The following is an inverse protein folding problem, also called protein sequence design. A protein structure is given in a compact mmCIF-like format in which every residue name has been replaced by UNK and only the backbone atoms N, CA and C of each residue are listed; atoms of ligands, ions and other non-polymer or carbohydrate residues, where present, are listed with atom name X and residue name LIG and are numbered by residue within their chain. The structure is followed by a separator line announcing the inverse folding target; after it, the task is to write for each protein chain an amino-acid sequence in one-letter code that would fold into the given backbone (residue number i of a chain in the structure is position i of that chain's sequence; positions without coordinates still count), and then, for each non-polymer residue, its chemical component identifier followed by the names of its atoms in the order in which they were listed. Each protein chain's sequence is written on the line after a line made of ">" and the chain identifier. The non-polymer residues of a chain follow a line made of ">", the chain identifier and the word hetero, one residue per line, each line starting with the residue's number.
data_IF_616432670802
#
_entry.id   IF_616432670802
#
_cell.length_a   1.000
_cell.length_b   1.000
_cell.length_c   1.000
_cell.angle_alpha   90.00
_cell.angle_beta   90.00
_cell.angle_gamma   90.00
#
_symmetry.space_group_name_H-M   'P 1'
#
loop_
_entity.id
_entity.type
_entity.pdbx_description
1 polymer ?
#
# COMPACT_ATOMS: atom_id res chain seq x y z
N UNK A 1 7.32 20.64 13.08
CA UNK A 1 8.31 18.75 12.91
C UNK A 1 7.87 18.40 14.26
N UNK A 2 8.16 18.66 15.29
CA UNK A 2 7.47 18.24 16.64
C UNK A 2 6.22 18.14 17.16
N UNK A 3 5.35 19.26 16.68
CA UNK A 3 4.12 18.92 16.84
C UNK A 3 3.28 17.76 15.73
N UNK A 4 3.75 17.78 14.38
CA UNK A 4 3.18 17.01 13.35
C UNK A 4 3.52 15.55 13.72
N UNK A 5 4.88 15.31 14.25
CA UNK A 5 5.78 14.08 14.77
C UNK A 5 3.94 13.42 15.79
N UNK A 6 4.42 14.15 17.01
CA UNK A 6 3.55 14.12 17.91
C UNK A 6 1.80 13.57 17.70
N UNK A 7 1.30 14.12 16.70
CA UNK A 7 -0.04 13.92 15.98
C UNK A 7 0.12 12.65 15.46
N UNK A 8 1.05 12.20 14.64
CA UNK A 8 1.46 10.91 13.76
C UNK A 8 1.16 9.39 14.74
N UNK A 9 1.92 9.83 15.98
CA UNK A 9 1.92 8.88 16.71
C UNK A 9 1.04 8.53 17.51
N UNK A 10 0.48 9.50 18.36
CA UNK A 10 -1.15 9.40 18.63
C UNK A 10 -2.12 9.28 17.82
N UNK A 11 -2.38 8.86 16.62
CA UNK A 11 -3.27 8.49 15.26
C UNK A 11 -2.98 7.25 14.96
N UNK A 12 -1.30 6.74 14.96
CA UNK A 12 -1.23 5.72 15.27
C UNK A 12 -1.71 4.90 15.62
N UNK A 13 -1.37 5.00 17.40
CA UNK A 13 -2.05 4.11 18.58
C UNK A 13 -3.33 4.42 18.58
N UNK A 14 -4.18 5.35 17.98
CA UNK A 14 -5.57 4.98 17.29
C UNK A 14 -5.80 3.91 16.37
N UNK A 15 -5.13 4.00 15.47
CA UNK A 15 -5.46 3.15 14.07
C UNK A 15 -5.05 1.49 14.90
N UNK A 16 -4.05 1.38 16.02
CA UNK A 16 -3.43 0.23 16.24
C UNK A 16 -5.03 -0.31 17.13
N UNK A 17 -5.29 0.26 18.14
CA UNK A 17 -6.16 -0.35 18.37
C UNK A 17 -7.35 -0.01 18.23
N UNK A 18 -7.96 0.61 17.75
CA UNK A 18 -9.23 0.75 16.90
C UNK A 18 -10.07 -0.47 16.48
N UNK A 19 -9.40 -1.62 15.63
CA UNK A 19 -9.69 -2.67 15.23
C UNK A 19 -9.99 -3.76 15.67
N UNK A 20 -8.88 -3.49 16.91
CA UNK A 20 -9.45 -4.54 18.15
C UNK A 20 -10.53 -4.32 19.00
N UNK A 21 -10.96 -2.82 19.10
CA UNK A 21 -11.89 -2.67 19.72
C UNK A 21 -13.08 -2.81 19.22
N UNK A 22 -13.25 -2.86 17.67
CA UNK A 22 -14.48 -3.09 16.74
C UNK A 22 -14.46 -4.07 16.49
N UNK A 23 -13.36 -5.34 16.81
CA UNK A 23 -14.06 -6.62 16.66
C UNK A 23 -14.98 -7.31 17.58
N UNK A 24 -15.57 -7.71 16.97
CA UNK A 24 -16.48 -9.02 17.51
C UNK A 24 -16.21 -10.22 17.66
N UNK A 25 -16.19 -10.26 19.22
CA UNK A 25 -15.97 -12.38 19.51
C UNK A 25 -16.45 -13.01 19.04
N UNK A 26 -17.67 -12.96 18.47
CA UNK A 26 -18.09 -14.21 17.56
C UNK A 26 -17.59 -15.12 16.24
N UNK A 27 -16.96 -13.71 15.60
CA UNK A 27 -16.24 -13.95 14.66
C UNK A 27 -14.72 -14.53 14.75
N UNK A 28 -14.54 -16.22 13.95
CA UNK A 28 -13.68 -16.64 14.04
C UNK A 28 -12.80 -16.16 12.89
N UNK A 29 -11.30 -15.96 12.76
CA UNK A 29 -10.27 -16.16 11.68
C UNK A 29 -11.12 -16.18 9.92
N UNK A 30 -10.98 -14.89 8.99
CA UNK A 30 -11.45 -15.57 7.81
C UNK A 30 -10.86 -16.89 7.28
N UNK A 31 -11.61 -17.52 6.32
CA UNK A 31 -11.50 -18.26 5.83
C UNK A 31 -9.49 -18.71 5.10
N UNK A 32 -8.61 -17.73 4.98
CA UNK A 32 -7.52 -17.73 3.84
C UNK A 32 -6.48 -17.40 5.36
N UNK A 33 -7.28 -16.62 5.98
CA UNK A 33 -6.23 -16.86 7.41
C UNK A 33 -5.80 -18.29 8.29
N UNK A 34 -6.26 -18.89 7.97
CA UNK A 34 -6.52 -20.35 8.60
C UNK A 34 -5.33 -21.07 7.25
N UNK A 35 -5.45 -20.75 6.11
CA UNK A 35 -4.75 -21.38 5.09
C UNK A 35 -2.82 -20.59 5.86
N UNK A 36 -2.56 -19.17 5.53
CA UNK A 36 -1.29 -18.51 5.87
C UNK A 36 -1.20 -19.03 6.99
N UNK A 37 -1.84 -19.25 8.34
CA UNK A 37 -1.38 -19.57 9.73
C UNK A 37 -0.57 -20.86 9.56
N UNK A 38 -1.50 -22.09 8.85
CA UNK A 38 -0.87 -23.68 8.72
C UNK A 38 0.54 -23.22 8.29
N UNK A 39 0.79 -22.15 6.97
CA UNK A 39 2.26 -22.50 6.66
C UNK A 39 3.51 -21.82 7.59
N UNK A 40 3.07 -21.25 8.75
CA UNK A 40 3.78 -21.26 9.67
C UNK A 40 4.26 -22.48 9.91
N UNK A 41 3.70 -23.38 10.41
CA UNK A 41 4.04 -24.52 10.56
C UNK A 41 5.11 -25.33 9.82
N UNK A 42 5.45 -24.95 8.35
CA UNK A 42 6.04 -25.45 7.57
C UNK A 42 6.36 -24.41 6.82
N UNK A 43 7.93 -23.86 7.58
CA UNK A 43 8.65 -22.70 7.22
C UNK A 43 9.21 -22.87 5.32
N UNK A 44 9.41 -22.44 4.47
CA UNK A 44 9.91 -22.31 3.33
C UNK A 44 10.15 -21.05 2.64
N UNK A 45 10.72 -21.41 1.38
CA UNK A 45 10.61 -19.41 0.92
C UNK A 45 10.18 -19.60 -0.59
N UNK A 46 9.15 -20.18 -0.37
CA UNK A 46 7.83 -20.30 -1.53
C UNK A 46 7.22 -21.15 -0.99
N UNK A 47 5.55 -20.89 -1.49
CA UNK A 47 4.18 -21.52 -1.38
C UNK A 47 3.54 -21.54 -3.02
N UNK A 48 2.31 -22.20 -2.88
CA UNK A 48 2.07 -22.85 -4.07
C UNK A 48 1.03 -20.89 -4.44
N UNK A 49 0.96 -20.21 -3.70
CA UNK A 49 -0.30 -19.19 -3.99
C UNK A 49 0.79 -17.84 -3.37
N UNK A 50 2.27 -18.03 -2.32
CA UNK A 50 2.62 -16.43 -1.78
C UNK A 50 3.94 -16.93 -1.43
N UNK A 51 4.91 -15.89 -1.80
CA UNK A 51 6.45 -15.43 -0.93
C UNK A 51 6.17 -16.43 0.46
N UNK A 52 7.16 -16.33 1.22
CA UNK A 52 7.43 -16.71 2.24
C UNK A 52 6.94 -15.69 3.56
N UNK A 53 6.96 -14.40 3.06
CA UNK A 53 6.53 -13.09 4.58
C UNK A 53 5.62 -13.50 5.47
N UNK A 54 4.41 -13.97 4.97
CA UNK A 54 3.41 -14.46 5.83
C UNK A 54 3.61 -15.85 6.85
N UNK A 55 4.38 -16.75 5.88
CA UNK A 55 4.40 -17.80 7.07
C UNK A 55 5.43 -17.65 8.09
N UNK A 56 6.95 -16.38 7.84
CA UNK A 56 7.73 -15.75 8.59
C UNK A 56 6.64 -15.40 9.82
N UNK A 57 5.41 -14.67 9.74
CA UNK A 57 4.69 -14.06 10.54
C UNK A 57 3.93 -14.73 11.15
N UNK A 58 3.21 -15.83 10.49
CA UNK A 58 2.21 -17.02 10.72
C UNK A 58 3.07 -18.14 12.13
N UNK A 59 4.40 -18.37 11.66
CA UNK A 59 5.52 -19.00 13.02
C UNK A 59 5.48 -18.17 14.33
N UNK A 60 5.99 -16.91 13.86
CA UNK A 60 5.75 -15.97 15.00
C UNK A 60 4.80 -15.87 15.82
N UNK A 61 3.47 -15.85 15.28
CA UNK A 61 2.19 -16.16 16.11
C UNK A 61 2.44 -17.22 16.70
N UNK A 62 2.45 -18.76 16.11
CA UNK A 62 2.21 -19.38 16.98
C UNK A 62 3.64 -19.59 18.16
N UNK A 63 4.36 -19.07 18.18
CA UNK A 63 5.72 -18.29 19.42
C UNK A 63 4.99 -17.85 20.15
N UNK A 64 3.85 -17.46 19.76
CA UNK A 64 3.28 -16.11 21.34
C UNK A 64 2.08 -16.65 21.47
N UNK A 65 1.34 -17.61 21.12
CA UNK A 65 0.67 -18.40 21.40
C UNK A 65 -1.13 -18.56 20.52
N UNK A 66 -0.95 -18.47 19.47
CA UNK A 66 -2.03 -18.17 18.58
C UNK A 66 -3.56 -17.65 18.56
N UNK A 67 -3.26 -16.93 19.52
CA UNK A 67 -4.74 -16.20 19.74
C UNK A 67 -4.90 -15.08 19.13
N UNK A 68 -5.93 -14.65 19.27
CA UNK A 68 -6.85 -13.71 18.01
C UNK A 68 -6.24 -12.27 18.28
N UNK A 69 -5.53 -12.14 19.34
CA UNK A 69 -4.66 -10.63 19.45
C UNK A 69 -3.30 -10.69 18.45
N UNK A 70 -2.66 -12.18 18.08
CA UNK A 70 -1.25 -12.48 17.43
C UNK A 70 -1.68 -12.60 16.66
N UNK A 71 -2.50 -13.07 16.09
CA UNK A 71 -3.19 -13.20 14.91
C UNK A 71 -3.28 -11.99 13.45
N UNK A 72 -3.63 -11.16 14.37
CA UNK A 72 -4.40 -9.81 14.09
C UNK A 72 -3.19 -8.38 14.36
N UNK A 73 -2.21 -8.95 15.18
CA UNK A 73 -0.85 -7.98 15.45
C UNK A 73 -0.58 -7.47 14.22
N UNK A 74 0.03 -8.59 13.17
CA UNK A 74 1.11 -8.65 12.06
C UNK A 74 0.47 -7.35 11.30
N UNK A 75 -0.76 -7.97 10.72
CA UNK A 75 -1.58 -6.98 9.60
C UNK A 75 -1.90 -5.62 10.26
N UNK A 76 -2.53 -5.45 11.60
CA UNK A 76 -2.74 -4.19 11.98
C UNK A 76 -1.20 -3.51 12.00
N UNK A 77 -0.30 -3.81 12.48
CA UNK A 77 1.13 -3.15 12.61
C UNK A 77 1.47 -3.01 10.77
N UNK A 78 1.65 -3.49 10.15
CA UNK A 78 1.34 -2.94 8.21
C UNK A 78 0.64 -1.71 7.92
N UNK A 79 -0.37 -1.92 8.53
CA UNK A 79 -1.72 -0.24 8.64
C UNK A 79 -0.90 0.72 9.43
N UNK A 80 -0.92 0.07 10.47
CA UNK A 80 -0.11 1.37 11.32
C UNK A 80 1.34 2.25 10.49
N UNK A 81 1.85 1.20 10.68
CA UNK A 81 3.36 1.98 9.87
C UNK A 81 3.31 2.44 8.33
N UNK A 82 2.21 1.75 7.46
CA UNK A 82 1.62 2.38 6.18
C UNK A 82 0.93 3.58 6.46
N UNK A 83 0.60 3.77 7.41
CA UNK A 83 -0.12 5.49 7.79
C UNK A 83 0.93 6.17 8.24
N UNK A 84 1.85 5.95 9.39
CA UNK A 84 2.91 6.64 9.68
C UNK A 84 4.07 6.75 8.04
N UNK A 85 3.61 5.95 7.51
CA UNK A 85 4.62 6.60 5.90
C UNK A 85 3.89 7.53 5.40
N UNK A 86 3.14 7.49 5.42
CA UNK A 86 2.03 8.92 4.64
C UNK A 86 2.15 9.71 5.30
N UNK A 87 1.90 9.57 6.62
CA UNK A 87 1.87 11.00 7.39
C UNK A 87 3.47 11.55 7.16
N UNK A 88 4.93 10.51 7.09
CA UNK A 88 5.93 11.60 6.48
C UNK A 88 6.36 11.68 5.35
N UNK A 89 5.37 11.01 4.14
CA UNK A 89 5.26 11.73 2.83
C UNK A 89 4.41 13.45 2.56
N UNK A 90 3.31 13.75 3.49
CA UNK A 90 2.99 14.79 4.59
C UNK A 90 4.22 16.05 4.23
N UNK A 91 4.58 15.35 5.77
CA UNK A 91 5.84 16.63 6.40
C UNK A 91 7.17 16.56 5.52
N UNK A 92 6.73 15.80 4.41
CA UNK A 92 8.33 15.96 3.53
C UNK A 92 7.71 16.40 2.32
N UNK A 93 6.34 16.98 2.12
CA UNK A 93 5.50 17.75 1.36
C UNK A 93 5.46 19.28 1.84
N UNK A 94 6.03 19.72 3.25
CA UNK A 94 5.37 20.94 4.37
C UNK A 94 3.83 20.95 4.36
N UNK A 95 3.36 19.64 4.86
CA UNK A 95 1.85 19.76 4.88
C UNK A 95 1.84 19.91 6.49
N UNK A 96 0.88 20.26 7.28
CA UNK A 96 0.41 20.37 8.25
C UNK A 96 -0.45 19.38 9.30
N UNK A 97 -0.90 20.03 10.60
CA UNK A 97 -1.87 18.70 11.05
C UNK A 97 -2.55 18.17 10.72
N UNK A 98 -3.37 19.60 9.84
CA UNK A 98 -4.74 18.94 9.36
C UNK A 98 -4.34 17.76 7.65
N UNK A 99 -3.49 17.81 7.28
CA UNK A 99 -3.29 17.05 6.36
C UNK A 99 -3.09 15.88 7.27
N UNK A 100 -2.55 15.70 7.95
CA UNK A 100 -2.06 14.40 8.42
C UNK A 100 -3.42 13.84 9.42
N UNK A 101 -4.18 14.44 9.86
CA UNK A 101 -5.89 14.30 10.39
C UNK A 101 -6.28 13.61 9.16
N UNK A 102 -6.21 14.50 7.72
CA UNK A 102 -7.00 14.20 6.75
C UNK A 102 -6.70 12.59 6.36
N UNK A 103 -5.14 12.37 6.01
CA UNK A 103 -4.52 11.32 5.66
C UNK A 103 -5.04 10.08 6.64
N UNK A 104 -5.62 10.23 7.83
CA UNK A 104 -5.63 9.26 8.69
C UNK A 104 -7.28 8.48 8.55
N UNK A 105 -8.22 9.54 7.95
CA UNK A 105 -9.60 9.13 8.13
C UNK A 105 -9.59 7.63 6.78
N UNK A 106 -9.05 7.46 5.81
CA UNK A 106 -9.09 6.53 5.21
C UNK A 106 -8.54 5.14 5.95
N UNK A 107 -8.02 5.13 6.66
CA UNK A 107 -7.29 3.75 7.42
C UNK A 107 -8.77 3.57 8.62
N UNK A 108 -9.24 4.31 8.91
CA UNK A 108 -10.64 4.14 9.91
C UNK A 108 -12.09 3.70 9.43
N UNK A 109 -11.83 4.57 7.71
CA UNK A 109 -13.46 4.74 7.80
C UNK A 109 -13.58 4.44 6.27
N UNK A 110 -12.40 3.25 5.93
CA UNK A 110 -12.15 2.87 4.18
C UNK A 110 -12.04 1.57 4.28
N UNK A 111 -11.85 0.96 3.34
CA UNK A 111 -11.19 -0.34 2.84
C UNK A 111 -10.04 -0.54 3.70
N UNK A 112 -9.38 0.33 4.31
CA UNK A 112 -7.79 -0.27 4.82
C UNK A 112 -7.75 -0.37 6.58
N UNK A 113 -9.44 -0.30 7.06
CA UNK A 113 -9.89 -0.73 8.33
C UNK A 113 -9.51 -2.21 8.49
N UNK A 114 -10.52 -2.78 7.74
CA UNK A 114 -10.43 -4.21 6.88
C UNK A 114 -9.81 -5.01 6.63
N UNK A 115 -8.62 -3.99 5.68
CA UNK A 115 -7.63 -4.44 4.61
C UNK A 115 -6.37 -5.16 5.97
N UNK A 116 -5.90 -3.86 6.75
CA UNK A 116 -5.19 -4.14 7.82
C UNK A 116 -5.47 -4.66 8.73
N UNK A 117 -6.33 -5.71 8.91
CA UNK A 117 -7.14 -6.92 10.15
C UNK A 117 -7.41 -8.03 9.54
N UNK A 118 -7.13 -8.33 8.58
CA UNK A 118 -7.10 -9.73 7.76
C UNK A 118 -5.27 -10.08 7.71
N UNK A 119 -5.20 -11.36 8.29
CA UNK A 119 -3.75 -12.18 8.43
C UNK A 119 -3.49 -12.78 6.55
N UNK A 120 -3.05 -11.27 5.81
CA UNK A 120 -3.24 -11.88 4.71
C UNK A 120 -1.99 -11.06 3.68
N UNK A 121 -1.63 -11.66 2.68
CA UNK A 121 -0.11 -11.14 1.82
C UNK A 121 -0.72 -9.76 1.18
N UNK A 122 -1.67 -9.35 1.35
CA UNK A 122 -2.06 -7.72 1.14
C UNK A 122 -1.62 -6.66 1.73
N UNK A 123 -1.58 -7.27 3.39
CA UNK A 123 -1.13 -6.29 4.06
C UNK A 123 0.10 -5.39 4.09
N UNK A 124 1.04 -6.66 4.17
CA UNK A 124 2.65 -6.06 3.50
C UNK A 124 2.91 -5.67 2.58
N UNK A 125 2.16 -6.35 1.40
CA UNK A 125 2.24 -5.74 -0.05
C UNK A 125 2.16 -4.08 -0.36
N UNK A 126 0.20 -3.53 0.63
CA UNK A 126 0.60 -2.16 0.89
C UNK A 126 1.76 -0.98 1.39
N UNK A 127 1.84 -1.88 2.31
CA UNK A 127 2.99 -1.45 3.10
C UNK A 127 4.47 -0.83 2.04
N UNK A 128 4.67 -2.03 1.58
CA UNK A 128 6.00 -2.05 0.24
C UNK A 128 5.35 -1.24 -0.36
N UNK A 129 4.46 -1.08 -1.67
CA UNK A 129 4.01 -0.10 -2.36
C UNK A 129 3.81 1.01 -1.73
N UNK A 130 3.31 1.21 -0.66
CA UNK A 130 3.99 3.04 0.53
C UNK A 130 5.43 3.05 0.72
N UNK A 131 6.20 2.32 0.58
CA UNK A 131 7.49 2.45 0.96
C UNK A 131 8.26 2.58 -0.38
N UNK A 132 7.60 1.55 -1.42
CA UNK A 132 8.61 2.08 -2.60
C UNK A 132 8.24 3.61 -3.23
N UNK A 133 6.76 4.51 -2.84
CA UNK A 133 6.65 5.32 -3.20
C UNK A 133 7.10 6.40 -2.39
N UNK A 134 7.34 6.08 -1.22
CA UNK A 134 8.19 7.19 -0.42
C UNK A 134 9.77 7.06 -0.88
N UNK A 135 10.51 5.93 -1.04
CA UNK A 135 11.52 6.22 -1.52
C UNK A 135 11.82 6.66 -2.49
N UNK A 136 11.22 6.64 -3.95
CA UNK A 136 10.99 7.29 -5.21
C UNK A 136 10.96 8.72 -4.86
N UNK A 137 9.56 9.32 -3.83
CA UNK A 137 9.43 10.38 -3.42
C UNK A 137 10.53 11.51 -2.71
N UNK A 138 11.45 10.73 -2.29
CA UNK A 138 12.45 11.32 -1.16
C UNK A 138 13.71 11.21 -2.54
N UNK A 139 14.06 10.42 -3.22
CA UNK A 139 14.54 10.48 -4.24
C UNK A 139 14.59 11.89 -5.20
N UNK A 140 13.23 12.16 -5.63
CA UNK A 140 13.07 13.43 -6.17
C UNK A 140 13.22 14.14 -5.98
N UNK A 141 13.40 14.42 -4.49
CA UNK A 141 13.42 15.48 -3.68
C UNK A 141 14.79 15.88 -3.18
N UNK A 142 15.77 14.65 -3.28
CA UNK A 142 17.08 15.29 -2.67
C UNK A 142 17.98 14.52 -3.91
N UNK A 143 17.68 14.09 -4.45
CA UNK A 143 18.45 13.23 -5.63
C UNK A 143 19.81 12.41 -4.78
N UNK A 144 18.99 11.49 -3.57
CA UNK A 144 20.67 10.90 -2.68
C UNK A 144 20.35 9.76 -2.91
N UNK A 145 21.31 9.21 -3.30
CA UNK A 145 21.89 7.36 -3.78
C UNK A 145 21.24 6.48 -2.45
N UNK A 146 21.18 7.11 -1.21
CA UNK A 146 20.85 6.04 -0.35
C UNK A 146 18.74 5.99 -0.35
N UNK A 147 18.54 6.58 -0.65
CA UNK A 147 17.06 6.38 -1.56
C UNK A 147 16.88 5.38 -2.41
N UNK A 148 17.11 5.41 -3.57
CA UNK A 148 17.81 3.70 -4.63
C UNK A 148 18.03 2.75 -3.60
N UNK A 149 19.00 2.85 -2.65
CA UNK A 149 19.12 1.24 -1.91
C UNK A 149 18.03 1.37 -1.05
N UNK A 150 17.03 2.12 -0.31
CA UNK A 150 15.44 2.01 0.47
C UNK A 150 15.26 1.43 -0.69
N UNK A 151 14.96 1.51 -1.86
CA UNK A 151 14.01 1.21 -3.25
C UNK A 151 14.09 0.13 -3.11
N UNK A 152 15.61 -0.25 -3.55
CA UNK A 152 15.90 -2.17 -3.69
C UNK A 152 15.50 -2.67 -2.88
N UNK A 153 15.88 -2.54 -1.40
CA UNK A 153 15.44 -2.88 -0.25
C UNK A 153 13.82 -3.17 -0.07
N UNK A 154 12.86 -2.34 -0.24
CA UNK A 154 11.30 -2.35 -0.22
C UNK A 154 11.23 -3.06 -1.19
N UNK A 155 11.81 -3.35 -2.57
CA UNK A 155 11.05 -3.76 -3.94
C UNK A 155 11.68 -5.23 -3.34
N UNK A 156 12.41 -5.56 -3.24
CA UNK A 156 13.14 -7.05 -2.49
C UNK A 156 12.43 -7.61 -1.43
N UNK A 157 12.24 -6.81 -0.17
CA UNK A 157 11.26 -7.19 0.97
C UNK A 157 9.45 -7.30 0.59
N UNK A 158 9.31 -6.45 -0.38
CA UNK A 158 7.91 -6.51 -1.04
C UNK A 158 7.90 -7.98 -1.84
N UNK A 159 8.41 -8.16 -2.96
CA UNK A 159 8.26 -9.24 -3.16
C UNK A 159 8.45 -10.55 -2.56
N UNK A 160 8.92 -10.57 -1.58
CA UNK A 160 9.01 -11.74 -0.43
C UNK A 160 7.30 -11.75 0.06
N UNK A 161 6.11 -10.89 0.04
CA UNK A 161 5.16 -10.54 0.32
C UNK A 161 3.97 -11.13 -0.35
N UNK A 162 4.08 -10.35 -1.90
CA UNK A 162 3.50 -10.55 -3.10
C UNK A 162 4.30 -10.63 -4.16
N UNK A 163 3.87 -11.47 -5.23
CA UNK A 163 4.40 -11.48 -6.26
C UNK A 163 4.07 -9.74 -7.50
N UNK A 164 2.75 -9.13 -6.70
CA UNK A 164 2.02 -8.19 -7.26
C UNK A 164 2.89 -7.26 -6.88
N UNK A 165 3.89 -6.58 -6.37
CA UNK A 165 4.74 -5.49 -5.85
C UNK A 165 5.29 -5.38 -7.44
N UNK A 166 5.49 -6.14 -8.27
CA UNK A 166 6.15 -6.24 -9.68
C UNK A 166 5.15 -5.31 -10.32
N UNK A 167 4.20 -5.61 -10.36
CA UNK A 167 3.20 -4.84 -10.69
C UNK A 167 3.57 -2.99 -10.72
N UNK A 168 3.60 -2.89 -9.45
CA UNK A 168 3.58 -1.42 -8.97
C UNK A 168 4.86 -0.86 -9.28
N UNK A 169 6.20 -1.38 -9.03
CA UNK A 169 7.32 -1.22 -9.56
C UNK A 169 8.04 -1.22 -10.77
N UNK A 170 7.00 -1.85 -11.47
CA UNK A 170 6.94 -1.26 -13.14
C UNK A 170 6.47 -0.51 -13.48
N UNK A 171 4.92 0.01 -13.15
CA UNK A 171 4.18 1.12 -13.10
C UNK A 171 4.84 2.24 -12.93
N UNK A 172 5.59 2.66 -11.31
CA UNK A 172 6.36 3.51 -11.05
C UNK A 172 7.45 4.14 -12.01
N UNK A 173 8.44 2.71 -12.13
CA UNK A 173 9.37 3.09 -13.42
C UNK A 173 9.07 3.45 -14.94
N UNK A 174 8.32 2.92 -15.60
CA UNK A 174 7.26 3.82 -16.36
C UNK A 174 7.06 4.93 -16.26
N UNK A 175 6.31 5.35 -15.18
CA UNK A 175 5.87 6.52 -14.45
C UNK A 175 7.15 7.74 -14.77
N UNK A 176 8.34 7.06 -14.06
CA UNK A 176 9.76 7.87 -13.94
C UNK A 176 9.93 8.17 -15.70
N UNK A 177 9.63 7.06 -16.53
CA UNK A 177 10.14 7.08 -17.73
C UNK A 177 9.68 8.25 -18.78
N UNK A 178 8.16 8.03 -18.26
CA UNK A 178 7.47 9.33 -19.20
C UNK A 178 7.52 10.75 -18.65
N UNK A 179 8.34 10.43 -17.48
CA UNK A 179 8.75 12.18 -17.32
C UNK A 179 9.57 12.65 -17.12
N UNK A 180 10.01 13.76 -16.48
CA UNK A 180 11.55 14.77 -16.42
C UNK A 180 12.65 13.82 -15.66
N UNK A 181 11.60 13.41 -14.84
CA UNK A 181 12.44 11.95 -13.68
C UNK A 181 13.27 11.16 -14.75
N UNK A 182 12.79 10.57 -15.73
CA UNK A 182 13.34 9.44 -16.41
C UNK A 182 15.59 9.99 -16.95
N UNK A 183 16.37 10.77 -16.13
CA UNK A 183 17.10 11.36 -15.55
C UNK A 183 18.01 9.98 -14.81
N UNK A 184 16.88 9.27 -13.63
CA UNK A 184 17.28 8.70 -12.74
C UNK A 184 17.68 6.86 -13.50
N UNK A 185 17.11 6.89 -14.62
CA UNK A 185 17.89 5.32 -15.55
C UNK A 185 19.46 5.80 -15.50
N UNK A 186 19.73 6.89 -15.49
CA UNK A 186 21.14 7.37 -15.76
C UNK A 186 22.32 7.17 -14.75
N UNK A 187 21.57 7.23 -13.77
CA UNK A 187 22.17 6.76 -12.76
C UNK A 187 22.38 5.09 -11.84
N UNK A 188 23.83 4.83 -12.06
CA UNK A 188 24.61 3.43 -11.70
C UNK A 188 23.89 2.85 -10.74
N UNK A 189 23.65 3.68 -9.31
CA UNK A 189 22.59 3.49 -8.27
C UNK A 189 21.53 2.62 -8.32
N UNK A 190 20.77 2.93 -9.37
CA UNK A 190 19.20 2.40 -9.46
C UNK A 190 19.55 0.83 -9.73
N UNK A 191 20.69 0.61 -10.85
CA UNK A 191 21.03 -0.70 -11.42
C UNK A 191 21.02 -1.13 -9.75
N UNK A 192 22.35 -0.49 -8.85
CA UNK A 192 22.31 -1.63 -7.67
C UNK A 192 21.71 -1.53 -7.02
N UNK A 193 20.22 -0.55 -6.71
CA UNK A 193 19.25 -0.57 -6.14
C UNK A 193 18.03 -2.41 -6.53
N UNK A 194 18.53 -2.13 -8.00
CA UNK A 194 18.03 -3.76 -8.80
C UNK A 194 18.39 -5.23 -8.06
N UNK A 195 19.71 -4.77 -8.14
CA UNK A 195 21.02 -5.96 -7.81
C UNK A 195 20.07 -6.43 -5.97
N UNK A 196 20.15 -5.47 -5.17
CA UNK A 196 19.56 -6.03 -4.12
C UNK A 196 18.33 -6.58 -4.07
N UNK A 197 17.50 -5.69 -4.79
CA UNK A 197 15.79 -6.43 -4.69
C UNK A 197 15.80 -7.86 -5.12
N UNK A 198 17.19 -8.12 -6.09
CA UNK A 198 16.86 -9.21 -6.45
C UNK A 198 17.71 -10.40 -5.55
N UNK A 199 18.76 -9.93 -5.02
CA UNK A 199 19.38 -10.76 -4.19
C UNK A 199 18.59 -11.17 -2.74
N UNK A 200 17.80 -10.37 -2.36
CA UNK A 200 16.67 -10.20 -1.27
C UNK A 200 15.67 -11.33 -1.61
N UNK A 201 15.19 -11.26 -2.76
CA UNK A 201 13.55 -12.09 -3.83
C UNK A 201 14.83 -13.41 -4.07
N UNK A 202 16.13 -13.94 -4.55
CA UNK A 202 16.62 -14.93 -4.76
C UNK A 202 16.15 -16.43 -3.95
N UNK A 203 16.32 -16.37 -2.90
CA UNK A 203 15.51 -17.28 -2.34
C UNK A 203 14.62 -18.22 -2.66
N UNK A 204 13.65 -17.06 -3.06
CA UNK A 204 12.40 -17.64 -3.20
C UNK A 204 12.31 -17.81 -4.66
N UNK A 205 12.70 -17.39 -5.58
CA UNK A 205 13.02 -17.40 -7.27
C UNK A 205 13.34 -19.24 -7.21
N UNK A 206 14.88 -19.52 -6.37
CA UNK A 206 15.69 -20.96 -6.43
C UNK A 206 14.74 -21.92 -5.60
N UNK A 207 14.03 -21.66 -4.92
CA UNK A 207 12.82 -22.88 -4.46
C UNK A 207 11.61 -22.58 -5.31
N UNK A 208 11.37 -21.78 -6.18
CA UNK A 208 10.01 -21.67 -6.94
C UNK A 208 10.74 -22.59 -8.27
N UNK A 209 12.27 -22.33 -8.89
CA UNK A 209 12.68 -23.26 -9.87
C UNK A 209 12.90 -24.42 -9.50
N UNK A 210 13.45 -24.98 -8.15
CA UNK A 210 13.07 -26.72 -7.98
C UNK A 210 11.89 -27.45 -7.61
N UNK A 211 10.88 -26.38 -7.19
CA UNK A 211 9.69 -26.94 -7.53
C UNK A 211 8.89 -26.89 -9.02
N UNK A 212 9.69 -26.31 -9.96
CA UNK A 212 8.33 -26.29 -11.00
C UNK A 212 7.70 -25.26 -11.13
N UNK A 213 7.95 -24.26 -10.64
CA UNK A 213 6.78 -22.95 -10.75
C UNK A 213 5.43 -22.91 -9.97
N UNK A 214 5.55 -23.55 -9.02
CA UNK A 214 4.42 -24.16 -8.53
C UNK A 214 3.07 -23.22 -8.81
N UNK A 215 3.76 -21.67 -8.51
CA UNK A 215 3.05 -20.08 -8.61
C UNK A 215 1.84 -20.04 -10.26
N UNK A 216 2.86 -20.52 -11.11
CA UNK A 216 2.48 -20.58 -12.57
C UNK A 216 1.40 -21.91 -12.49
N UNK A 217 1.43 -22.79 -12.02
CA UNK A 217 0.47 -23.62 -12.08
C UNK A 217 -0.81 -23.15 -11.22
N UNK A 218 -1.00 -22.45 -10.31
CA UNK A 218 -1.65 -21.64 -9.13
C UNK A 218 -2.82 -20.10 -10.28
N UNK A 219 -2.04 -19.65 -10.74
CA UNK A 219 -2.02 -18.35 -11.69
C UNK A 219 -3.28 -18.86 -12.68
N UNK A 220 -2.59 -20.02 -13.51
CA UNK A 220 -3.60 -20.89 -14.39
C UNK A 220 -4.86 -21.23 -13.92
N UNK A 221 -4.99 -21.74 -12.53
CA UNK A 221 -6.24 -22.53 -11.94
C UNK A 221 -7.08 -20.90 -11.65
N UNK A 222 -6.55 -20.25 -11.01
CA UNK A 222 -7.11 -18.82 -10.51
C UNK A 222 -7.44 -18.00 -11.74
N UNK A 223 -6.71 -18.07 -12.66
CA UNK A 223 -7.57 -17.65 -13.87
C UNK A 223 -8.84 -18.44 -14.40
N UNK A 224 -8.72 -19.43 -14.49
CA UNK A 224 -9.87 -20.33 -14.74
C UNK A 224 -11.02 -20.20 -14.16
N UNK A 225 -10.80 -19.78 -12.48
CA UNK A 225 -11.65 -20.33 -11.76
C UNK A 225 -13.04 -18.90 -11.09
N UNK A 226 -11.50 -18.01 -11.25
CA UNK A 226 -11.91 -16.58 -10.88
C UNK A 226 -11.32 -15.59 -11.88
N UNK A 227 -10.27 -15.22 -12.47
CA UNK A 227 -9.72 -14.26 -12.84
C UNK A 227 -10.93 -13.82 -14.40
N UNK A 228 -10.99 -14.74 -14.92
CA UNK A 228 -11.48 -14.67 -15.95
C UNK A 228 -13.24 -13.97 -15.86
N UNK A 229 -13.89 -13.96 -14.83
CA UNK A 229 -15.00 -13.19 -14.26
C UNK A 229 -14.61 -12.08 -14.14
N UNK A 230 -13.60 -11.29 -14.24
CA UNK A 230 -13.18 -9.79 -13.24
C UNK A 230 -13.92 -9.18 -14.84
N UNK A 231 -15.10 -8.15 -14.21
CA UNK A 231 -15.23 -7.63 -15.39
C UNK A 231 -14.70 -6.02 -15.37
N UNK A 232 -13.81 -5.50 -16.29
CA UNK A 232 -13.37 -3.96 -16.87
C UNK A 232 -14.39 -2.79 -15.98
N UNK A 233 -15.41 -2.72 -16.30
CA UNK A 233 -16.73 -1.69 -15.60
C UNK A 233 -16.64 -1.89 -14.40
N UNK A 234 -16.88 -3.20 -13.68
CA UNK A 234 -17.11 -3.44 -12.49
C UNK A 234 -15.53 -3.02 -11.60
N UNK A 235 -14.09 -3.21 -12.14
CA UNK A 235 -13.23 -3.36 -12.11
C UNK A 235 -12.71 -1.56 -11.70
N UNK A 236 -13.24 -0.70 -12.68
CA UNK A 236 -13.50 0.37 -12.60
C UNK A 236 -14.08 1.23 -11.48
N UNK A 237 -15.24 0.81 -11.33
CA UNK A 237 -16.44 1.08 -9.90
C UNK A 237 -16.13 1.04 -8.78
N UNK A 238 -15.16 -0.13 -8.65
CA UNK A 238 -14.60 -0.58 -7.12
C UNK A 238 -13.51 -0.07 -7.19
N UNK A 239 -12.89 1.04 -7.60
CA UNK A 239 -11.78 1.97 -7.35
C UNK A 239 -12.52 3.48 -6.93
N UNK A 240 -13.42 3.59 -6.66
CA UNK A 240 -14.30 4.84 -6.19
C UNK A 240 -14.81 4.07 -5.05
N UNK A 241 -15.85 2.69 -4.78
CA UNK A 241 -16.29 2.01 -4.38
C UNK A 241 -15.55 1.81 -2.74
N UNK A 242 -14.25 1.03 -3.10
CA UNK A 242 -13.75 1.09 -2.20
C UNK A 242 -13.19 1.98 -1.57
N UNK A 243 -12.51 3.37 -1.88
CA UNK A 243 -12.43 4.61 -0.86
C UNK A 243 -13.49 5.44 -1.25
N UNK A 244 -14.93 5.20 -1.36
CA UNK A 244 -15.44 5.95 -1.00
C UNK A 244 -16.20 7.14 -0.40
N UNK A 245 -15.98 7.00 1.64
CA UNK A 245 -16.17 7.68 2.17
C UNK A 245 -14.77 8.68 1.82
N UNK A 246 -13.58 8.45 1.46
CA UNK A 246 -12.50 9.47 0.70
C UNK A 246 -11.78 9.26 -0.13
N UNK A 247 -12.81 9.42 -1.34
CA UNK A 247 -12.69 9.17 -2.56
C UNK A 247 -12.14 10.46 -2.75
N UNK A 248 -12.91 11.60 -2.61
CA UNK A 248 -12.09 13.08 -2.72
C UNK A 248 -10.79 13.30 -2.57
N UNK A 249 -10.68 12.74 -1.38
CA UNK A 249 -8.89 12.85 -1.19
C UNK A 249 -7.85 12.57 -1.90
N UNK A 250 -8.05 10.75 -2.39
CA UNK A 250 -7.12 10.73 -3.48
C UNK A 250 -7.27 11.09 -4.66
N UNK A 251 -8.56 11.54 -5.05
CA UNK A 251 -8.88 12.11 -6.48
C UNK A 251 -7.94 13.59 -6.29
N UNK A 252 -7.99 14.26 -5.40
CA UNK A 252 -7.26 15.36 -4.91
C UNK A 252 -5.66 15.26 -5.38
N UNK A 253 -5.16 13.66 -4.63
CA UNK A 253 -3.55 13.80 -4.72
C UNK A 253 -3.72 13.48 -6.21
N UNK A 254 -4.37 12.36 -6.89
CA UNK A 254 -4.29 12.35 -8.21
C UNK A 254 -4.10 13.54 -9.31
N UNK A 255 -5.35 14.55 -9.09
CA UNK A 255 -5.54 16.05 -9.88
C UNK A 255 -3.81 16.29 -9.29
N UNK A 256 -3.45 16.88 -8.23
CA UNK A 256 -2.48 17.33 -7.58
C UNK A 256 -0.67 16.82 -8.09
N UNK A 257 -0.38 15.70 -8.67
CA UNK A 257 0.30 15.00 -9.64
C UNK A 257 0.16 15.13 -10.99
N UNK A 258 -1.14 15.28 -11.20
CA UNK A 258 -1.20 15.26 -12.85
C UNK A 258 -1.47 16.36 -13.18
N UNK A 259 -2.07 17.44 -12.91
CA UNK A 259 -1.84 18.45 -13.30
C UNK A 259 -1.44 20.11 -12.63
N UNK A 260 -1.53 20.02 -11.24
CA UNK A 260 -0.83 21.07 -10.70
C UNK A 260 0.69 21.17 -10.94
N UNK A 261 0.44 22.62 -11.29
CA UNK A 261 2.20 23.66 -11.06
C UNK A 261 2.81 22.64 -10.48
N UNK A 262 2.61 23.17 -8.81
CA UNK A 262 3.68 22.72 -7.60
C UNK A 262 3.86 21.08 -7.67
N UNK A 263 2.72 20.24 -8.19
CA UNK A 263 3.07 18.77 -8.05
C UNK A 263 3.68 18.39 -9.54
N UNK A 264 3.92 19.45 -10.33
CA UNK A 264 4.74 19.09 -11.97
C UNK A 264 5.87 17.95 -11.52
N UNK A 265 6.54 18.01 -10.28
CA UNK A 265 7.96 16.99 -10.57
C UNK A 265 7.36 15.77 -9.55
N UNK A 266 6.26 15.20 -9.14
CA UNK A 266 5.60 14.19 -9.06
C UNK A 266 4.71 13.95 -9.89
N UNK A 267 4.76 13.88 -10.96
CA UNK A 267 3.92 13.44 -12.12
C UNK A 267 3.97 12.16 -12.65
N UNK A 268 5.25 11.44 -11.95
CA UNK A 268 5.47 10.20 -12.12
C UNK A 268 4.01 9.11 -11.13
N UNK A 269 3.91 9.88 -10.49
CA UNK A 269 3.17 9.36 -9.79
C UNK A 269 1.45 9.35 -10.22
N UNK A 270 1.02 9.87 -10.68
CA UNK A 270 -0.01 9.60 -11.59
C UNK A 270 0.04 9.28 -12.73
N UNK A 271 1.36 8.75 -13.47
CA UNK A 271 1.35 7.58 -14.58
C UNK A 271 1.73 6.63 -13.64
N UNK A 272 2.06 6.24 -12.62
CA UNK A 272 2.15 5.20 -11.76
C UNK A 272 0.90 4.55 -11.71
N UNK A 273 -0.20 5.71 -11.19
CA UNK A 273 -1.57 4.90 -10.89
C UNK A 273 -2.44 4.32 -12.22
N UNK A 274 -1.79 5.56 -13.43
CA UNK A 274 -2.55 4.76 -14.53
C UNK A 274 -1.94 3.50 -14.86
N UNK A 275 -0.82 3.00 -14.82
CA UNK A 275 -0.08 1.60 -15.31
C UNK A 275 -0.79 0.83 -14.39
N UNK A 276 -0.72 1.46 -13.43
CA UNK A 276 -1.36 0.06 -12.66
C UNK A 276 -2.58 -0.68 -13.01
N UNK A 277 -3.15 0.41 -13.03
CA UNK A 277 -5.01 0.26 -13.13
C UNK A 277 -5.06 -0.26 -15.08
N UNK A 278 -3.87 0.19 -16.28
CA UNK A 278 -3.90 -0.92 -17.51
C UNK A 278 -3.34 -2.47 -17.03
N UNK A 279 -2.07 -2.31 -16.19
CA UNK A 279 -1.45 -3.77 -16.00
C UNK A 279 -2.66 -4.61 -15.20
N UNK A 280 -3.39 -4.08 -14.35
CA UNK A 280 -4.35 -4.84 -13.75
C UNK A 280 -5.27 -5.16 -14.46
N UNK A 281 -6.15 -4.04 -15.45
CA UNK A 281 -7.07 -4.42 -16.38
C UNK A 281 -6.65 -5.77 -17.61
N UNK A 282 -5.44 -5.36 -18.00
CA UNK A 282 -4.72 -6.33 -18.77
C UNK A 282 -4.27 -7.95 -18.34
N UNK A 283 -4.45 -8.03 -16.89
CA UNK A 283 -3.73 -9.35 -16.39
C UNK A 283 -5.05 -9.84 -15.71
N UNK A 284 -6.42 -9.26 -15.75
CA UNK A 284 -7.62 -9.31 -15.42
C UNK A 284 -7.72 -9.40 -13.70
N UNK A 285 -6.76 -9.10 -13.00
CA UNK A 285 -6.40 -8.35 -11.83
C UNK A 285 -7.68 -8.15 -10.62
N UNK A 286 -8.01 -8.86 -9.40
CA UNK A 286 -9.03 -8.43 -8.64
C UNK A 286 -9.02 -7.11 -8.43
N UNK A 287 -10.33 -5.97 -7.95
CA UNK A 287 -10.31 -4.64 -7.56
C UNK A 287 -9.18 -4.35 -6.57
N UNK A 288 -9.34 -4.82 -5.60
CA UNK A 288 -8.26 -4.72 -4.54
C UNK A 288 -6.38 -4.71 -4.52
N UNK A 289 -6.15 -5.61 -5.90
CA UNK A 289 -5.05 -5.42 -6.00
C UNK A 289 -4.09 -4.11 -6.45
N UNK A 290 -5.26 -3.23 -6.63
CA UNK A 290 -4.86 -2.34 -6.67
C UNK A 290 -4.23 -0.96 -5.44
N UNK A 291 -4.96 -1.60 -4.48
CA UNK A 291 -5.16 -0.91 -3.05
C UNK A 291 -3.70 -0.30 -2.49
N UNK A 292 -2.57 -1.01 -3.19
CA UNK A 292 -1.32 -0.28 -2.51
C UNK A 292 -0.82 1.05 -3.03
N UNK A 293 -1.71 1.26 -4.40
CA UNK A 293 -1.44 2.96 -4.89
C UNK A 293 -1.92 3.84 -4.32
N UNK A 294 -2.89 3.73 -3.42
CA UNK A 294 -3.81 4.90 -2.94
C UNK A 294 -3.08 5.51 -1.92
N UNK A 295 -2.08 5.11 -0.88
CA UNK A 295 -1.67 5.55 0.29
C UNK A 295 -0.89 7.23 -0.30
N UNK A 296 0.16 6.85 -1.52
CA UNK A 296 0.23 7.34 -1.59
C UNK A 296 -0.38 8.95 -2.53
N UNK A 297 -1.34 8.40 -2.92
CA UNK A 297 -2.26 9.39 -3.39
C UNK A 297 -3.08 10.37 -2.44
N UNK A 298 -3.38 9.45 -1.06
CA UNK A 298 -4.45 10.09 0.29
C UNK A 298 -3.30 11.05 0.41
N UNK A 299 -1.52 10.80 0.70
CA UNK A 299 -1.29 11.69 1.31
C UNK A 299 -0.56 12.79 0.18
N UNK A 300 -0.92 13.23 -1.19
CA UNK A 300 -1.00 13.99 -1.86
C UNK A 300 -2.00 14.98 -1.80
N UNK A 301 -3.11 13.84 -1.72
CA UNK A 301 -4.52 14.92 -1.83
C UNK A 301 -4.54 15.66 -0.04
N UNK A 302 -4.76 14.82 0.80
CA UNK A 302 -4.60 15.51 1.78
C UNK A 302 -3.91 16.56 2.17
N UNK A 303 -2.52 16.88 1.90
CA UNK A 303 -1.55 18.19 1.57
C UNK A 303 -2.24 19.02 0.35
N UNK A 304 -2.88 18.82 -0.65
CA UNK A 304 -3.56 19.57 -1.91
C UNK A 304 -4.56 20.38 -0.73
N UNK A 305 -5.67 19.26 -0.20
CA UNK A 305 -7.04 19.89 0.24
C UNK A 305 -6.59 21.03 1.73
N UNK A 306 -5.82 20.44 2.40
CA UNK A 306 -4.91 21.39 3.14
C UNK A 306 -5.07 22.95 2.73
N UNK A 307 -4.05 22.71 1.98
CA UNK A 307 -3.30 24.26 0.88
C UNK A 307 -4.23 24.65 0.21
N UNK A 308 -5.78 23.77 -0.11
CA UNK A 308 -6.90 24.81 -0.63
C UNK A 308 -7.73 25.47 0.39
N UNK A 309 -7.89 24.96 1.72
CA UNK A 309 -8.65 24.89 2.96
C UNK A 309 -7.72 26.24 3.60
N UNK A 310 -6.35 26.36 3.60
CA UNK A 310 -5.92 27.90 3.90
C UNK A 310 -6.13 29.15 3.28
N UNK A 311 -5.96 28.74 1.87
CA UNK A 311 -6.51 29.53 1.15
C UNK A 311 -7.51 30.22 0.50
N UNK A 312 -8.80 29.18 1.06
CA UNK A 312 -10.33 29.79 0.60
C UNK A 312 -10.98 29.67 2.38
N UNK A 313 -12.21 29.57 2.29
CA UNK A 313 -13.05 29.60 3.72
C UNK A 313 -12.52 28.51 4.39
N UNK A 314 -12.30 28.58 5.85
CA UNK A 314 -12.05 27.20 6.08
C UNK A 314 -12.97 26.27 6.75
N UNK A 315 -14.31 26.57 6.72
CA UNK A 315 -15.45 25.59 6.69
C UNK A 315 -15.02 24.33 5.87
N UNK A 316 -14.12 24.52 4.80
CA UNK A 316 -13.66 23.01 3.95
C UNK A 316 -13.13 22.27 4.63
N UNK A 317 -12.33 22.62 5.89
CA UNK A 317 -12.11 21.80 6.76
C UNK A 317 -12.84 21.21 7.47
N UNK A 318 -14.14 21.26 7.83
CA UNK A 318 -15.15 20.67 8.26
C UNK A 318 -15.47 19.74 7.30
N UNK A 319 -16.16 20.73 6.35
CA UNK A 319 -16.69 19.79 5.11
C UNK A 319 -15.76 17.91 4.52
N UNK A 320 -14.43 18.37 4.52
CA UNK A 320 -13.74 17.70 4.19
C UNK A 320 -13.57 16.09 5.47
N UNK A 321 -13.62 16.98 6.55
CA UNK A 321 -13.69 15.72 7.95
C UNK A 321 -15.34 15.07 8.03
N UNK A 322 -16.16 15.71 7.82
CA UNK A 322 -17.76 15.43 7.99
C UNK A 322 -18.12 14.30 6.87
N UNK A 323 -17.56 14.34 5.77
CA UNK A 323 -18.06 13.41 4.93
C UNK A 323 -17.49 12.06 5.28
N UNK A 324 -16.01 11.88 5.57
CA UNK A 324 -15.66 10.47 5.50
C UNK A 324 -16.13 9.67 6.93
N UNK A 325 -16.42 11.05 7.84
CA UNK A 325 -17.47 10.66 9.54
C UNK A 325 -18.97 10.11 8.96
N UNK A 326 -19.45 10.53 8.23
CA UNK A 326 -21.18 10.02 7.96
C UNK A 326 -21.14 9.19 7.06
N UNK A 327 -20.33 9.31 6.28
CA UNK A 327 -19.98 7.85 5.01
C UNK A 327 -19.82 6.61 5.39
N UNK A 328 -18.34 6.92 6.49
CA UNK A 328 -18.01 6.07 7.32
C UNK A 328 -18.48 4.96 8.36
N UNK A 329 -19.13 6.01 8.85
CA UNK A 329 -20.17 5.13 10.11
C UNK A 329 -21.14 4.54 9.44
N UNK A 330 -21.42 4.73 8.35
CA UNK A 330 -22.82 3.74 7.45
C UNK A 330 -22.16 2.67 7.42
N UNK A 331 -20.52 2.39 6.96
CA UNK A 331 -19.98 1.46 6.07
C UNK A 331 -19.04 0.41 7.12
N UNK A 332 -18.72 1.29 8.16
CA UNK A 332 -18.63 0.31 9.12
C UNK A 332 -19.19 -0.51 10.03
#
# INVERSE_FOLDING_TARGET
>A
MKKTNGLIYLLAIIKFVLPYLLQNSYYEPHRDEFLYLAQGHHLAWGFVEVPPMLSIFAWLTHLFGDGMFWIKFWPNMFGVLTFMVSGKIIQKLCGGLFAIFLVFLPFVFGVYLRLFFLFQPNTPEVFFWTMIAYSVLRYIQTEKNKYLYFLGVSIGLGMLSKYSVAIFTVSILLGLLFTRQRKIFANKHLYYAGLIALLIFLPTILWEYNHHFPIVVHMKELTRTQLQYVSPKSFLIDQLLMNLPCVFIWLAGLYFTAFSHKGKKYKAFAWAYVFVIILLLALQGKNYYSLGVYPVLLAFGAYRLEKFSERRVKVWRYVFVLIPFLLGIVII
#
